data_IF_359911541549
#
_entry.id   IF_359911541549
#
_cell.length_a   1.000
_cell.length_b   1.000
_cell.length_c   1.000
_cell.angle_alpha   90.00
_cell.angle_beta   90.00
_cell.angle_gamma   90.00
#
_symmetry.space_group_name_H-M   'P 1'
#
loop_
_entity.id
_entity.type
_entity.pdbx_description
1 polymer ?
#
# COMPACT_ATOMS: atom_id res chain seq x y z
N UNK A 1 -10.78 -10.12 -11.82
CA UNK A 1 -9.21 -10.02 -11.31
C UNK A 1 -8.49 -10.01 -12.77
N UNK A 2 -7.06 -9.24 -12.40
CA UNK A 2 -6.11 -9.15 -12.97
C UNK A 2 -4.75 -8.75 -12.22
N UNK A 3 -4.00 -8.97 -12.72
CA UNK A 3 -1.96 -9.83 -12.34
C UNK A 3 -1.49 -10.29 -12.91
N UNK A 4 -0.48 -11.08 -12.63
CA UNK A 4 0.22 -11.83 -12.66
C UNK A 4 -0.11 -13.38 -12.24
N UNK A 5 -0.58 -13.25 -11.34
CA UNK A 5 -1.69 -14.48 -10.78
C UNK A 5 -3.51 -13.26 -10.45
N UNK A 6 -4.12 -14.13 -11.15
CA UNK A 6 -6.04 -13.53 -11.03
C UNK A 6 -6.01 -13.52 -9.57
N UNK A 7 -5.58 -14.60 -9.09
CA UNK A 7 -6.38 -14.77 -7.79
C UNK A 7 -5.49 -16.04 -6.92
N UNK A 8 -4.81 -15.28 -5.62
CA UNK A 8 -4.38 -16.79 -4.80
C UNK A 8 -4.75 -17.13 -3.68
N UNK A 9 -4.87 -18.84 -3.42
CA UNK A 9 -6.04 -19.19 -2.55
C UNK A 9 -4.88 -19.11 -1.37
N UNK A 10 -5.16 -19.41 -0.04
CA UNK A 10 -5.02 -19.22 1.51
C UNK A 10 -3.57 -20.60 1.48
N UNK A 11 -3.24 -21.34 0.53
CA UNK A 11 -2.12 -21.72 0.68
C UNK A 11 -0.95 -21.40 -0.34
N UNK A 12 -1.54 -20.34 -1.51
CA UNK A 12 -0.62 -20.02 -2.07
C UNK A 12 0.52 -18.93 -2.01
N UNK A 13 1.49 -19.41 -2.56
CA UNK A 13 2.71 -18.21 -1.99
C UNK A 13 3.60 -17.87 -3.50
N UNK A 14 3.74 -16.35 -3.52
CA UNK A 14 4.27 -15.78 -4.24
C UNK A 14 5.59 -14.93 -3.93
N UNK A 15 6.95 -15.19 -4.22
CA UNK A 15 7.55 -14.91 -3.54
C UNK A 15 9.09 -14.45 -4.39
N UNK A 16 9.67 -13.79 -4.67
CA UNK A 16 11.13 -13.30 -5.33
C UNK A 16 10.39 -12.98 -6.63
N UNK A 17 9.44 -12.23 -7.30
CA UNK A 17 9.15 -11.87 -8.36
C UNK A 17 9.58 -10.20 -8.38
N UNK A 18 10.25 -10.06 -9.70
CA UNK A 18 10.12 -8.48 -10.29
C UNK A 18 10.03 -8.40 -11.29
N UNK A 19 8.85 -7.40 -11.18
CA UNK A 19 8.06 -7.45 -12.27
C UNK A 19 8.58 -5.95 -13.11
N UNK A 20 9.01 -5.74 -13.83
CA UNK A 20 9.52 -4.38 -14.81
C UNK A 20 8.57 -3.43 -15.46
N UNK A 21 8.05 -2.78 -15.54
CA UNK A 21 7.37 -1.71 -16.93
C UNK A 21 6.38 -2.69 -17.47
N UNK A 22 5.70 -3.27 -15.84
CA UNK A 22 4.41 -3.45 -16.72
C UNK A 22 3.71 -2.46 -16.85
N UNK A 23 2.39 -2.92 -17.89
CA UNK A 23 0.90 -2.09 -18.20
C UNK A 23 0.27 -3.20 -17.94
N UNK A 24 -0.97 -3.20 -17.00
CA UNK A 24 -1.59 -3.87 -16.69
C UNK A 24 -3.04 -3.22 -16.47
N UNK A 25 -4.19 -3.33 -17.12
CA UNK A 25 -5.51 -2.48 -16.81
C UNK A 25 -6.61 -3.40 -17.01
N UNK A 26 -7.53 -3.17 -16.40
CA UNK A 26 -8.68 -3.72 -16.28
C UNK A 26 -9.77 -2.52 -16.18
N UNK A 27 -11.15 -2.84 -17.37
CA UNK A 27 -12.01 -1.58 -17.57
C UNK A 27 -13.33 -2.68 -16.33
N UNK A 28 -13.09 -3.66 -15.75
CA UNK A 28 -14.16 -4.36 -14.48
C UNK A 28 -14.46 -3.27 -13.92
N UNK A 29 -15.79 -2.83 -14.14
CA UNK A 29 -16.47 -1.80 -13.19
C UNK A 29 -17.11 -2.48 -11.72
N UNK A 30 -17.29 -3.48 -12.20
CA UNK A 30 -18.37 -4.30 -10.96
C UNK A 30 -17.48 -5.57 -10.03
N UNK A 31 -16.46 -5.20 -8.60
CA UNK A 31 -16.01 -6.64 -8.24
C UNK A 31 -14.60 -6.80 -9.01
N UNK A 32 -14.05 -5.50 -9.70
CA UNK A 32 -12.62 -5.87 -10.12
C UNK A 32 -11.86 -5.81 -8.86
N UNK A 33 -10.29 -7.08 -8.79
CA UNK A 33 -9.14 -6.43 -8.23
C UNK A 33 -8.03 -6.69 -8.96
N UNK A 34 -7.19 -5.34 -8.81
CA UNK A 34 -6.22 -5.10 -9.96
C UNK A 34 -5.03 -5.25 -9.22
N UNK A 35 -3.67 -6.15 -9.55
CA UNK A 35 -2.32 -6.01 -8.78
C UNK A 35 -1.47 -6.14 -9.59
N UNK A 36 0.30 -5.66 -9.46
CA UNK A 36 0.72 -6.14 -10.50
C UNK A 36 1.03 -7.67 -10.18
N UNK A 37 1.71 -8.29 -8.98
CA UNK A 37 1.74 -9.54 -8.38
C UNK A 37 0.24 -10.57 -8.44
N UNK A 38 -0.50 -9.95 -7.87
CA UNK A 38 -2.28 -10.43 -7.92
C UNK A 38 -2.92 -10.20 -7.85
N UNK A 39 -4.48 -10.10 -8.39
CA UNK A 39 -5.46 -9.43 -8.67
C UNK A 39 -6.44 -9.40 -6.91
N UNK A 40 -6.25 -10.73 -6.67
CA UNK A 40 -6.72 -10.85 -5.40
C UNK A 40 -5.86 -12.23 -4.81
N UNK A 41 -5.79 -11.79 -3.59
CA UNK A 41 -5.12 -13.02 -2.29
C UNK A 41 -5.77 -12.92 -0.93
N UNK A 42 -5.22 -14.42 -0.98
CA UNK A 42 -5.68 -15.09 0.95
C UNK A 42 -4.51 -15.28 1.18
N UNK A 43 -3.24 -15.67 0.28
CA UNK A 43 -2.18 -16.14 0.36
C UNK A 43 -1.33 -15.64 1.14
N UNK A 44 0.38 -15.97 0.82
CA UNK A 44 1.35 -15.49 1.17
C UNK A 44 1.98 -14.34 -0.18
N UNK A 45 2.49 -13.04 -0.54
CA UNK A 45 3.54 -12.47 -1.43
C UNK A 45 4.57 -11.88 -0.65
N UNK A 46 5.81 -11.92 -0.70
CA UNK A 46 7.02 -12.27 -0.24
C UNK A 46 7.86 -11.62 -1.29
N UNK A 47 9.00 -10.45 -1.31
CA UNK A 47 10.07 -9.80 -1.60
C UNK A 47 9.50 -9.99 -3.19
N UNK A 48 8.11 -9.40 -3.70
CA UNK A 48 8.18 -9.03 -5.06
C UNK A 48 8.54 -7.66 -5.37
N UNK A 49 8.32 -6.76 -6.56
CA UNK A 49 8.55 -5.43 -6.71
C UNK A 49 7.74 -5.46 -8.17
N UNK A 50 6.77 -4.02 -8.22
CA UNK A 50 5.97 -3.48 -9.54
C UNK A 50 6.82 -2.70 -10.06
N UNK A 51 7.02 -2.21 -10.97
CA UNK A 51 7.14 -1.18 -11.78
C UNK A 51 6.43 -0.92 -13.15
N UNK A 52 5.91 0.54 -13.58
CA UNK A 52 5.05 0.40 -14.91
C UNK A 52 4.10 1.40 -14.66
N UNK A 53 2.94 0.42 -14.97
CA UNK A 53 1.87 0.85 -14.36
C UNK A 53 0.66 0.01 -14.06
N UNK A 54 -0.29 -0.03 -13.66
CA UNK A 54 -1.09 -0.57 -13.03
C UNK A 54 -2.67 0.30 -12.76
N UNK A 55 -3.84 0.17 -13.86
CA UNK A 55 -5.10 0.90 -14.05
C UNK A 55 -6.13 -0.24 -13.60
N UNK A 56 -7.16 0.36 -12.55
CA UNK A 56 -8.33 -0.67 -12.63
C UNK A 56 -9.38 0.46 -11.79
N UNK A 57 -10.25 -0.10 -11.83
CA UNK A 57 -11.85 0.76 -11.40
C UNK A 57 -11.63 0.79 -9.59
N UNK A 58 -11.58 -0.43 -8.99
CA UNK A 58 -12.15 -0.97 -7.75
C UNK A 58 -10.65 -1.87 -7.63
N UNK A 59 -10.60 -1.54 -5.91
CA UNK A 59 -9.67 -2.94 -5.38
C UNK A 59 -8.11 -2.53 -6.32
N UNK A 60 -7.32 -1.34 -6.45
CA UNK A 60 -6.39 -1.35 -7.00
C UNK A 60 -5.06 -0.84 -6.61
N UNK A 61 -3.82 -1.48 -6.71
CA UNK A 61 -2.43 -1.69 -5.83
C UNK A 61 -1.12 -2.15 -7.09
N UNK A 62 -0.66 -1.39 -6.61
CA UNK A 62 0.76 -1.38 -7.36
C UNK A 62 1.20 -3.18 -7.03
N UNK A 63 1.07 -3.64 -5.86
CA UNK A 63 1.37 -5.37 -5.65
C UNK A 63 0.50 -6.31 -6.25
N UNK A 64 -0.89 -5.84 -4.90
CA UNK A 64 -1.63 -6.43 -4.51
C UNK A 64 -3.14 -5.68 -4.92
N UNK A 65 -4.24 -5.75 -5.54
CA UNK A 65 -5.67 -5.43 -5.60
C UNK A 65 -5.83 -5.79 -4.50
N UNK A 66 -6.88 -6.79 -3.77
CA UNK A 66 -7.51 -7.27 -2.45
C UNK A 66 -6.29 -8.29 -1.95
N UNK A 67 -5.67 -7.62 -0.38
CA UNK A 67 -5.15 -8.83 0.34
C UNK A 67 -6.32 -9.28 1.65
N UNK A 68 -6.75 -10.67 1.86
CA UNK A 68 -7.88 -11.08 2.76
C UNK A 68 -7.30 -12.04 3.06
N UNK A 69 -7.29 -12.05 4.48
CA UNK A 69 -6.11 -12.65 5.40
C UNK A 69 -4.48 -12.78 4.32
N UNK A 70 -4.13 -13.92 5.03
CA UNK A 70 -2.51 -13.89 4.40
C UNK A 70 -1.14 -12.56 4.84
N UNK A 71 -0.39 -12.64 4.17
CA UNK A 71 0.18 -11.56 4.16
C UNK A 71 1.04 -10.81 3.16
N UNK A 72 1.36 -9.85 2.82
CA UNK A 72 2.38 -9.13 1.87
C UNK A 72 3.50 -8.39 3.31
N UNK A 73 4.73 -8.76 2.35
CA UNK A 73 6.01 -8.71 3.58
C UNK A 73 7.01 -8.76 2.52
N UNK A 74 7.63 -7.56 2.91
CA UNK A 74 8.65 -7.02 1.84
C UNK A 74 8.82 -6.85 0.68
N UNK A 75 7.31 -6.12 0.16
CA UNK A 75 6.99 -5.78 -1.51
C UNK A 75 7.27 -4.50 -1.37
N UNK A 76 7.65 -4.05 -2.67
CA UNK A 76 7.19 -2.50 -3.22
C UNK A 76 6.74 -2.46 -4.22
N UNK A 77 6.15 -1.28 -4.57
CA UNK A 77 5.86 -0.33 -6.02
C UNK A 77 6.33 0.69 -6.18
N UNK A 78 6.78 0.76 -7.28
CA UNK A 78 7.31 2.21 -8.21
C UNK A 78 5.95 2.12 -9.42
N UNK A 79 5.68 1.47 -9.49
CA UNK A 79 4.32 1.55 -11.04
C UNK A 79 3.38 2.92 -10.15
N UNK A 80 3.18 3.14 -11.40
CA UNK A 80 2.08 4.67 -11.27
C UNK A 80 0.74 3.45 -11.19
N UNK A 81 -0.48 3.75 -9.60
CA UNK A 81 -1.77 3.40 -10.13
C UNK A 81 -2.52 4.00 -9.78
N UNK A 82 -3.59 3.75 -11.06
CA UNK A 82 -4.90 4.80 -10.89
C UNK A 82 -5.84 3.83 -10.84
N UNK A 83 -7.12 4.03 -10.12
CA UNK A 83 -8.57 3.70 -10.02
C UNK A 83 -9.14 4.74 -9.25
N UNK A 84 -10.59 3.91 -9.13
CA UNK A 84 -11.49 5.10 -8.58
C UNK A 84 -11.67 4.50 -7.14
N UNK A 85 -11.94 3.26 -6.79
CA UNK A 85 -12.44 2.88 -5.23
C UNK A 85 -11.29 2.39 -4.63
N UNK A 86 -10.48 2.84 -3.58
CA UNK A 86 -9.32 1.79 -2.48
C UNK A 86 -8.31 1.71 -3.38
N UNK A 87 -7.54 2.60 -3.56
CA UNK A 87 -6.24 2.95 -4.58
C UNK A 87 -5.41 2.79 -3.57
N UNK A 88 -4.15 2.08 -3.78
CA UNK A 88 -2.80 2.36 -2.94
C UNK A 88 -1.95 1.66 -4.34
N UNK A 89 -0.68 2.57 -3.34
CA UNK A 89 1.10 2.02 -3.95
C UNK A 89 1.42 0.60 -4.13
N UNK A 90 0.84 -0.08 -2.92
CA UNK A 90 0.97 -1.15 -2.48
C UNK A 90 -0.28 -1.97 -2.74
N UNK A 91 -1.22 -1.59 -2.35
CA UNK A 91 -2.22 -2.60 -1.84
C UNK A 91 -3.62 -2.00 -2.52
N UNK A 92 -4.81 -2.04 -3.42
CA UNK A 92 -6.02 -1.43 -2.82
C UNK A 92 -6.91 -1.68 -1.54
N UNK A 93 -6.58 -2.51 -1.24
CA UNK A 93 -7.73 -2.72 0.07
C UNK A 93 -6.91 -4.27 0.86
N UNK A 94 -6.56 -4.00 1.97
CA UNK A 94 -6.36 -5.27 3.30
C UNK A 94 -7.44 -5.43 4.14
N UNK A 95 -7.72 -6.59 4.11
CA UNK A 95 -8.84 -6.76 5.11
C UNK A 95 -8.80 -8.66 6.15
N UNK A 96 -9.83 -8.41 6.86
CA UNK A 96 -9.66 -9.38 8.04
C UNK A 96 -8.51 -9.60 8.68
N UNK A 97 -7.60 -10.58 8.55
CA UNK A 97 -6.21 -11.02 9.06
C UNK A 97 -5.35 -10.40 8.66
N UNK A 98 -5.32 -9.72 7.00
CA UNK A 98 -4.08 -9.45 6.34
C UNK A 98 -3.30 -8.51 7.21
N UNK A 99 -2.49 -8.70 6.88
CA UNK A 99 -1.14 -8.22 7.53
C UNK A 99 -0.27 -7.29 6.09
N UNK A 100 0.66 -6.16 6.38
CA UNK A 100 1.54 -5.76 5.55
C UNK A 100 2.50 -5.29 6.70
N UNK A 101 3.90 -5.89 5.51
CA UNK A 101 5.10 -5.44 6.91
C UNK A 101 6.28 -5.11 5.55
N UNK A 102 6.61 -4.24 6.44
CA UNK A 102 8.23 -3.73 5.58
C UNK A 102 7.92 -3.26 4.29
N UNK A 103 6.74 -2.78 3.83
CA UNK A 103 6.23 -2.79 2.01
C UNK A 103 6.82 -1.18 2.03
N UNK A 104 6.82 -0.62 0.13
CA UNK A 104 7.09 0.77 0.40
C UNK A 104 6.73 0.86 -0.68
N UNK A 105 6.19 2.14 -1.24
CA UNK A 105 5.49 2.85 -2.20
C UNK A 105 5.92 3.73 -2.96
N UNK A 106 6.49 4.29 -4.03
CA UNK A 106 7.01 5.49 -4.60
C UNK A 106 6.56 5.99 -6.14
N UNK A 107 5.44 5.12 -6.67
CA UNK A 107 5.41 5.56 -7.68
C UNK A 107 3.90 6.06 -7.45
N UNK A 108 3.35 7.36 -8.30
CA UNK A 108 2.31 7.56 -8.04
C UNK A 108 0.51 7.17 -8.06
N UNK A 109 0.06 7.45 -7.13
CA UNK A 109 -1.24 7.21 -7.06
C UNK A 109 -2.34 8.07 -7.26
N UNK A 110 -2.83 7.65 -8.53
CA UNK A 110 -4.30 8.82 -9.01
C UNK A 110 -5.72 8.06 -8.95
N UNK A 111 -6.54 8.61 -8.04
CA UNK A 111 -7.86 8.72 -8.02
C UNK A 111 -8.56 9.08 -8.70
N UNK A 112 -9.24 8.50 -9.81
CA UNK A 112 -10.28 9.15 -10.97
C UNK A 112 -11.82 8.56 -10.28
N UNK A 113 -12.36 9.67 -9.69
CA UNK A 113 -13.92 10.43 -8.84
C UNK A 113 -14.76 10.03 -9.99
N UNK A 114 -15.51 9.21 -9.63
CA UNK A 114 -16.91 9.37 -9.98
C UNK A 114 -18.27 9.32 -9.15
N UNK A 115 -19.32 10.23 -9.84
CA UNK A 115 -19.80 10.74 -8.66
C UNK A 115 -20.85 10.60 -7.68
N UNK A 116 -20.21 9.24 -7.06
CA UNK A 116 -21.78 8.13 -6.35
C UNK A 116 -20.90 7.29 -5.34
N UNK A 117 -19.84 7.41 -5.13
CA UNK A 117 -18.94 6.49 -4.22
C UNK A 117 -18.26 6.74 -3.34
N UNK A 118 -18.41 5.93 -2.46
CA UNK A 118 -17.19 6.26 -0.78
C UNK A 118 -15.93 6.19 -1.79
N UNK A 119 -14.82 6.61 -1.58
CA UNK A 119 -13.49 6.66 -2.13
C UNK A 119 -12.62 6.61 -1.18
N UNK A 120 -11.59 5.85 -0.74
CA UNK A 120 -10.66 5.73 -0.19
C UNK A 120 -9.20 5.45 -0.88
N UNK A 121 -8.41 6.26 -0.74
CA UNK A 121 -6.76 6.29 -1.47
C UNK A 121 -5.82 6.64 -0.39
N UNK A 122 -4.86 6.18 -0.56
CA UNK A 122 -3.26 6.17 0.01
C UNK A 122 -2.63 6.07 -0.70
N UNK A 123 -1.10 7.07 -0.27
CA UNK A 123 0.01 6.34 -1.30
C UNK A 123 0.48 4.60 -0.94
N UNK A 124 0.32 4.03 0.27
CA UNK A 124 0.85 2.67 0.51
C UNK A 124 -0.73 1.84 0.31
N UNK A 125 -1.61 1.93 1.07
CA UNK A 125 -2.82 1.33 1.05
C UNK A 125 -4.41 2.40 0.73
N UNK A 126 -5.20 1.71 0.08
CA UNK A 126 -6.30 2.68 -0.50
C UNK A 126 -7.35 2.45 1.05
N UNK A 127 -7.70 1.09 1.09
CA UNK A 127 -8.36 0.79 2.15
C UNK A 127 -7.83 -0.24 3.13
N UNK A 128 -7.76 0.01 4.38
CA UNK A 128 -7.05 -0.96 5.45
C UNK A 128 -7.86 -1.40 6.47
N UNK A 129 -8.78 -2.25 6.54
CA UNK A 129 -9.46 -3.24 7.42
C UNK A 129 -8.78 -4.45 8.32
N UNK A 130 -7.32 -4.39 7.60
CA UNK A 130 -6.97 -6.01 8.05
C UNK A 130 -6.38 -5.94 9.39
N UNK A 131 -5.18 -6.42 9.97
CA UNK A 131 -4.66 -6.80 11.43
C UNK A 131 -3.46 -6.00 11.43
N UNK A 132 -3.15 -4.77 11.09
CA UNK A 132 -2.10 -4.05 11.09
C UNK A 132 -1.32 -3.89 9.63
N UNK A 133 -0.44 -2.49 10.11
CA UNK A 133 0.64 -2.29 8.96
C UNK A 133 1.41 -1.87 9.87
N UNK A 134 2.76 -2.88 9.51
CA UNK A 134 4.12 -2.56 10.20
C UNK A 134 5.10 -2.09 9.43
N UNK A 135 5.92 -0.99 9.35
CA UNK A 135 7.28 -0.57 9.26
C UNK A 135 7.23 -0.41 7.49
N UNK A 136 6.11 0.62 7.33
CA UNK A 136 6.27 1.04 5.69
C UNK A 136 6.09 2.40 5.04
N UNK A 137 6.53 2.44 3.91
CA UNK A 137 6.46 4.54 3.58
C UNK A 137 6.03 4.20 2.53
N UNK A 138 5.47 5.68 2.16
CA UNK A 138 4.53 6.19 0.67
C UNK A 138 5.25 7.03 0.52
N UNK A 139 6.32 7.42 -0.63
CA UNK A 139 6.66 8.74 -1.14
C UNK A 139 6.11 9.21 -2.11
N UNK A 140 5.41 8.22 -3.45
CA UNK A 140 4.77 8.86 -4.72
C UNK A 140 3.50 10.00 -4.06
N UNK A 141 3.13 10.57 -5.35
CA UNK A 141 1.97 11.62 -5.07
C UNK A 141 0.65 10.91 -5.02
N UNK A 142 -0.21 11.49 -4.11
CA UNK A 142 -1.84 11.16 -4.27
C UNK A 142 -2.38 11.91 -4.88
N UNK A 143 -2.94 11.72 -5.78
CA UNK A 143 -3.97 12.74 -6.60
C UNK A 143 -5.02 12.24 -6.93
N UNK A 144 -6.20 13.45 -6.78
CA UNK A 144 -7.34 12.97 -7.54
C UNK A 144 -8.12 14.24 -8.59
N UNK A 145 -8.80 13.39 -9.56
CA UNK A 145 -9.56 13.71 -10.70
C UNK A 145 -11.32 13.89 -10.75
N UNK A 146 -11.28 14.89 -10.54
CA UNK A 146 -13.71 14.64 -10.42
C UNK A 146 -13.67 15.28 -9.21
N UNK A 147 -15.37 15.15 -8.82
CA UNK A 147 -15.70 15.28 -8.09
C UNK A 147 -16.92 14.63 -7.06
N UNK A 148 -17.04 14.14 -6.08
CA UNK A 148 -17.74 12.81 -5.56
C UNK A 148 -19.19 13.49 -4.64
N UNK A 149 -19.57 13.06 -4.26
CA UNK A 149 -20.95 13.46 -3.48
C UNK A 149 -21.18 12.49 -2.32
N UNK A 150 -19.98 11.62 -2.66
CA UNK A 150 -19.82 10.66 -1.14
C UNK A 150 -18.90 10.89 -0.45
N UNK A 151 -18.22 10.24 0.37
CA UNK A 151 -17.26 10.20 1.65
C UNK A 151 -15.85 9.93 0.72
N UNK A 152 -14.97 10.88 0.99
CA UNK A 152 -13.71 11.13 0.35
C UNK A 152 -12.42 11.01 0.58
N UNK A 153 -11.97 9.85 1.37
CA UNK A 153 -10.69 9.89 2.08
C UNK A 153 -9.31 9.62 1.30
N UNK A 154 -8.78 10.66 0.87
CA UNK A 154 -7.61 10.96 0.71
C UNK A 154 -6.40 11.02 0.93
N UNK A 155 -5.16 10.30 1.38
CA UNK A 155 -4.30 10.74 2.23
C UNK A 155 -2.67 10.22 1.51
N UNK A 156 -1.96 10.40 2.70
CA UNK A 156 -0.57 10.13 2.01
C UNK A 156 -0.33 8.64 2.16
N UNK A 157 -0.66 8.28 3.72
CA UNK A 157 0.15 6.45 3.28
C UNK A 157 -1.48 5.79 3.16
N UNK A 158 -2.51 6.25 4.15
CA UNK A 158 -3.56 4.71 4.24
C UNK A 158 -4.99 5.81 3.56
N UNK A 159 -5.71 5.36 2.76
CA UNK A 159 -7.01 5.82 2.85
C UNK A 159 -7.84 5.76 4.26
N UNK A 160 -8.34 4.92 4.15
CA UNK A 160 -9.54 4.32 5.37
C UNK A 160 -8.41 3.32 6.14
N UNK A 161 -8.68 3.85 7.67
CA UNK A 161 -7.93 2.89 8.49
C UNK A 161 -8.68 2.51 9.81
N UNK A 162 -8.68 1.07 10.45
CA UNK A 162 -9.49 0.58 10.86
C UNK A 162 -8.78 -0.36 11.90
N UNK A 163 -7.51 -0.44 11.60
CA UNK A 163 -6.50 -1.37 13.01
C UNK A 163 -5.24 -0.09 13.00
N UNK A 164 -4.34 -1.31 13.71
CA UNK A 164 -3.25 -0.41 14.83
C UNK A 164 -2.25 -0.02 13.40
N UNK A 165 -1.32 1.01 13.64
CA UNK A 165 -0.02 1.03 12.55
C UNK A 165 1.13 1.86 13.08
N UNK A 166 2.39 0.88 13.01
CA UNK A 166 2.97 1.23 13.58
C UNK A 166 4.38 1.43 12.91
N UNK A 167 5.53 2.93 13.19
CA UNK A 167 6.37 3.45 12.71
C UNK A 167 6.13 3.01 11.39
N UNK A 168 4.96 3.94 10.53
CA UNK A 168 4.62 3.86 9.41
C UNK A 168 4.96 5.29 8.85
N UNK A 169 5.68 5.55 7.31
CA UNK A 169 5.85 6.98 7.23
C UNK A 169 5.68 7.91 5.47
N UNK A 170 5.11 9.11 5.48
CA UNK A 170 4.56 8.95 3.95
C UNK A 170 5.68 10.57 3.73
N UNK A 171 5.81 11.03 2.51
CA UNK A 171 6.59 12.04 2.25
C UNK A 171 5.64 12.77 1.24
N UNK A 172 4.95 12.66 0.86
CA UNK A 172 3.98 12.97 -0.63
C UNK A 172 3.49 14.25 -0.34
N UNK A 173 2.63 14.93 -1.21
CA UNK A 173 1.94 16.16 -1.05
C UNK A 173 1.00 16.31 -0.16
N UNK A 174 0.46 14.89 0.65
CA UNK A 174 -0.46 15.27 1.82
C UNK A 174 -0.43 15.52 3.12
N UNK A 175 -0.67 16.88 3.61
CA UNK A 175 -0.41 17.12 5.22
C UNK A 175 -0.94 15.93 5.95
N UNK A 176 -1.99 14.93 5.86
CA UNK A 176 -2.27 13.79 6.37
C UNK A 176 -1.87 12.78 6.22
N UNK A 177 -1.31 11.28 6.75
CA UNK A 177 -1.46 10.46 6.78
C UNK A 177 -1.73 9.37 6.58
N UNK A 178 -3.43 9.65 6.96
CA UNK A 178 -4.28 8.50 6.87
C UNK A 178 -5.88 9.31 7.33
N UNK A 179 -7.16 9.09 6.79
CA UNK A 179 -8.03 9.40 7.04
C UNK A 179 -8.93 9.55 8.69
N UNK A 180 -9.80 8.12 8.56
CA UNK A 180 -10.57 7.64 9.49
C UNK A 180 -9.59 6.60 10.45
N UNK A 181 -9.76 6.76 11.81
CA UNK A 181 -9.26 5.98 13.07
C UNK A 181 -10.29 5.46 13.75
N UNK A 182 -10.50 4.17 14.07
CA UNK A 182 -11.07 3.13 14.94
C UNK A 182 -10.62 3.41 16.21
N UNK A 183 -11.92 4.19 17.07
CA UNK A 183 -11.36 4.55 18.77
C UNK A 183 -10.73 3.03 19.23
N UNK A 184 -9.47 3.34 19.92
CA UNK A 184 -8.92 2.11 20.57
C UNK A 184 -7.72 1.38 19.76
N UNK A 185 -7.67 2.02 18.27
CA UNK A 185 -6.58 1.23 17.94
C UNK A 185 -4.82 3.05 18.22
N UNK A 186 -3.66 1.96 18.03
CA UNK A 186 -2.47 3.28 18.05
C UNK A 186 -2.54 3.07 16.56
N UNK A 187 -1.44 4.20 16.38
CA UNK A 187 -1.84 4.41 15.08
C UNK A 187 -0.88 5.70 14.56
N UNK A 188 0.88 5.56 14.28
CA UNK A 188 1.99 5.98 14.23
C UNK A 188 2.28 6.17 12.78
N UNK A 189 2.18 7.22 12.21
CA UNK A 189 1.99 7.53 10.88
C UNK A 189 2.54 8.85 11.02
N UNK A 190 3.92 8.95 10.42
CA UNK A 190 4.89 10.12 10.64
C UNK A 190 4.89 10.79 9.32
N UNK A 191 5.02 12.16 9.01
CA UNK A 191 5.24 12.59 7.77
C UNK A 191 6.88 12.90 7.96
N UNK A 192 7.28 12.43 7.01
CA UNK A 192 8.90 12.91 6.41
C UNK A 192 9.29 13.93 6.08
N UNK A 193 9.45 15.45 6.52
CA UNK A 193 9.30 16.59 6.28
C UNK A 193 10.66 16.97 6.10
N UNK A 194 12.16 16.20 6.57
CA UNK A 194 13.24 16.57 6.14
C UNK A 194 13.81 17.70 7.46
N UNK A 195 13.18 18.08 7.94
CA UNK A 195 13.66 18.84 9.40
C UNK A 195 13.63 18.09 10.79
N UNK A 196 12.23 17.95 11.43
CA UNK A 196 11.88 17.19 12.15
C UNK A 196 12.00 15.61 12.36
N UNK A 197 11.27 15.18 11.27
CA UNK A 197 11.59 13.59 10.79
C UNK A 197 12.89 13.45 9.53
N UNK A 198 13.52 12.94 9.34
CA UNK A 198 14.41 12.88 8.56
C UNK A 198 13.69 11.12 8.15
N UNK A 199 14.47 10.63 6.94
CA UNK A 199 15.25 9.46 6.31
C UNK A 199 15.64 8.39 7.55
N UNK A 200 16.64 8.69 7.79
CA UNK A 200 17.34 8.17 9.06
C UNK A 200 16.65 7.97 10.22
N UNK A 201 15.96 8.83 10.93
CA UNK A 201 15.08 8.39 12.56
C UNK A 201 13.84 7.70 11.86
N UNK A 202 13.31 7.78 10.32
CA UNK A 202 12.30 6.59 10.31
C UNK A 202 12.67 5.30 9.75
N UNK A 203 13.61 5.33 9.39
CA UNK A 203 14.67 4.08 9.08
C UNK A 203 14.94 3.27 11.04
N UNK A 204 15.16 4.17 11.32
CA UNK A 204 15.97 3.43 12.64
C UNK A 204 14.16 2.97 13.53
N UNK A 205 13.39 3.97 13.73
CA UNK A 205 11.99 3.32 13.90
C UNK A 205 11.41 2.53 13.34
N UNK A 206 11.46 2.29 11.54
CA UNK A 206 10.96 1.01 11.27
C UNK A 206 11.80 -0.53 11.78
N UNK A 207 13.46 -0.24 11.85
CA UNK A 207 14.16 -1.05 12.13
C UNK A 207 14.07 -1.78 13.30
N UNK A 208 13.70 -0.84 14.61
CA UNK A 208 13.53 -0.98 15.78
C UNK A 208 11.94 -1.90 15.93
N UNK A 209 10.78 -1.85 14.96
CA UNK A 209 9.20 -2.43 15.04
C UNK A 209 9.40 -3.92 14.40
N UNK A 210 10.40 -3.72 13.40
CA UNK A 210 10.55 -4.97 12.74
C UNK A 210 11.50 -6.18 13.82
N UNK A 211 12.41 -5.42 14.16
CA UNK A 211 12.90 -6.15 15.39
C UNK A 211 12.21 -6.95 16.45
N UNK A 212 11.64 -6.08 16.90
CA UNK A 212 10.33 -6.22 17.77
C UNK A 212 10.11 -7.40 17.47
N UNK A 213 9.24 -7.09 16.32
CA UNK A 213 8.27 -7.87 15.86
C UNK A 213 8.68 -9.56 14.82
N UNK A 214 10.32 -9.35 15.22
CA UNK A 214 11.20 -10.57 14.68
C UNK A 214 11.08 -10.97 13.40
N UNK A 215 11.39 -10.01 12.75
CA UNK A 215 11.32 -9.82 11.23
C UNK A 215 12.89 -9.93 10.52
N UNK A 216 12.44 -10.93 9.77
CA UNK A 216 14.27 -10.99 8.64
C UNK A 216 14.49 -9.76 7.53
N UNK A 217 13.48 -8.61 8.05
CA UNK A 217 13.21 -7.45 7.07
C UNK A 217 14.21 -6.44 7.67
N UNK A 218 15.09 -5.75 6.90
CA UNK A 218 15.77 -4.69 7.62
C UNK A 218 15.55 -3.46 7.04
N UNK A 219 15.70 -2.08 6.83
CA UNK A 219 15.88 -1.23 6.03
C UNK A 219 17.09 -0.39 5.99
N UNK A 220 17.55 -0.39 4.80
CA UNK A 220 18.80 0.62 4.23
C UNK A 220 19.06 1.90 3.99
N UNK A 221 19.71 2.81 4.42
CA UNK A 221 19.85 4.24 3.73
C UNK A 221 20.96 4.49 3.32
N UNK A 222 21.13 3.99 2.04
CA UNK A 222 22.55 3.74 1.31
C UNK A 222 22.46 4.94 0.45
N UNK A 223 21.12 5.82 0.31
CA UNK A 223 20.66 7.08 -0.60
C UNK A 223 19.81 7.66 -0.60
N UNK A 224 19.10 8.63 -1.38
CA UNK A 224 17.46 9.57 -0.85
C UNK A 224 16.27 8.72 0.23
N UNK A 225 16.22 7.58 -0.20
CA UNK A 225 15.15 6.93 -0.26
C UNK A 225 15.91 5.69 0.70
N UNK A 226 14.82 4.85 1.88
CA UNK A 226 15.00 3.91 2.13
C UNK A 226 15.06 2.63 1.18
N UNK A 227 16.07 1.61 1.48
CA UNK A 227 15.64 0.24 0.42
C UNK A 227 15.60 -0.66 1.27
N UNK A 228 14.88 -1.29 1.33
CA UNK A 228 14.90 -2.60 1.91
C UNK A 228 15.57 -4.28 1.92
N UNK A 229 16.45 -4.69 2.47
CA UNK A 229 16.94 -6.08 2.59
C UNK A 229 16.68 -6.91 3.75
N UNK A 230 17.05 -8.41 3.25
CA UNK A 230 17.04 -9.14 3.86
C UNK A 230 18.06 -9.72 4.73
N UNK A 231 17.88 -9.87 6.15
CA UNK A 231 19.03 -10.71 6.86
C UNK A 231 19.59 -11.77 7.01
#
# INVERSE_FOLDING_TARGET
YAGLFGWLNKAGTVKNVVMEGVQITSNQIYGGSIGGVAGYSWGTIENCSVSGSVSGTVYVGGVVGAQIDGSITGCSSSATVKGMVDVGGVAGQTNSSATLTACYATGNVIIEIDPVKNISGGGLVGFNGGNGVLACYATGNVTSTGSSTGNVHIFGLLGDNYTTVTACYWKNNHEQGFGYKKAGTGTEVTKVDGSVVTWQKAVDAMNNALQNAGSKWRYELNGTLPTLRKQ
#
